data_IF_885326884609
#
_entry.id   IF_885326884609
#
_cell.length_a   1.000
_cell.length_b   1.000
_cell.length_c   1.000
_cell.angle_alpha   90.00
_cell.angle_beta   90.00
_cell.angle_gamma   90.00
#
_symmetry.space_group_name_H-M   'P 1'
#
loop_
_entity.id
_entity.type
_entity.pdbx_description
1 polymer ?
#
# COMPACT_ATOMS: atom_id res chain seq x y z
N UNK A 1 -19.34 7.06 37.92
CA UNK A 1 -20.96 6.16 36.98
C UNK A 1 -19.71 5.54 35.80
N UNK A 2 -20.07 4.29 36.08
CA UNK A 2 -19.54 3.70 35.27
C UNK A 2 -20.77 2.96 34.20
N UNK A 3 -20.81 3.68 33.51
CA UNK A 3 -21.73 3.43 32.38
C UNK A 3 -21.67 1.79 31.46
N UNK A 4 -22.32 0.72 32.05
CA UNK A 4 -22.19 -0.65 31.55
C UNK A 4 -22.36 -0.88 29.80
N UNK A 5 -22.13 -1.60 29.54
CA UNK A 5 -22.30 -2.03 27.56
C UNK A 5 -23.27 -1.22 26.81
N UNK A 6 -24.10 -1.41 27.82
CA UNK A 6 -25.74 -1.06 27.23
C UNK A 6 -25.48 0.54 26.93
N UNK A 7 -24.94 1.26 27.54
CA UNK A 7 -25.23 2.34 27.86
C UNK A 7 -24.47 3.35 25.90
N UNK A 8 -23.38 2.66 26.16
CA UNK A 8 -22.21 2.99 24.40
C UNK A 8 -23.06 2.81 23.32
N UNK A 9 -23.85 1.66 23.69
CA UNK A 9 -24.36 0.71 22.55
C UNK A 9 -25.86 2.05 22.25
N UNK A 10 -26.40 2.09 22.90
CA UNK A 10 -27.70 3.67 22.92
C UNK A 10 -26.85 4.75 22.16
N UNK A 11 -25.99 4.89 22.67
CA UNK A 11 -25.62 6.14 22.21
C UNK A 11 -24.82 6.38 20.78
N UNK A 12 -23.95 4.72 20.56
CA UNK A 12 -23.83 4.65 18.79
C UNK A 12 -24.99 5.13 17.86
N UNK A 13 -25.51 4.22 18.09
CA UNK A 13 -27.26 3.87 17.40
C UNK A 13 -27.84 5.56 17.59
N UNK A 14 -27.89 6.14 18.17
CA UNK A 14 -28.47 7.89 18.18
C UNK A 14 -27.73 8.46 17.46
N UNK A 15 -26.37 8.37 17.62
CA UNK A 15 -25.12 9.44 16.68
C UNK A 15 -25.24 8.84 15.26
N UNK A 16 -25.28 7.50 15.17
CA UNK A 16 -25.84 7.15 13.50
C UNK A 16 -27.21 7.67 13.10
N UNK A 17 -28.07 7.42 13.77
CA UNK A 17 -29.63 8.00 13.35
C UNK A 17 -29.28 9.80 13.33
N UNK A 18 -28.90 10.17 13.57
CA UNK A 18 -28.45 12.02 13.91
C UNK A 18 -27.46 12.16 12.45
N UNK A 19 -26.39 11.14 12.10
CA UNK A 19 -25.49 11.24 10.80
C UNK A 19 -26.64 11.45 9.79
N UNK A 20 -27.03 9.97 9.54
CA UNK A 20 -28.36 9.50 8.46
C UNK A 20 -29.28 10.32 8.33
N UNK A 21 -30.11 11.04 9.35
CA UNK A 21 -30.89 12.04 8.78
C UNK A 21 -30.32 13.61 8.48
N UNK A 22 -29.16 13.93 8.87
CA UNK A 22 -28.46 15.20 8.74
C UNK A 22 -28.03 14.92 6.89
N UNK A 23 -27.81 13.56 5.99
CA UNK A 23 -27.30 13.98 5.18
C UNK A 23 -28.79 13.45 4.06
N UNK A 24 -29.73 13.13 4.63
CA UNK A 24 -31.08 12.97 4.07
C UNK A 24 -31.30 11.67 3.74
N UNK A 25 -30.49 10.57 4.41
CA UNK A 25 -30.46 8.98 4.41
C UNK A 25 -32.04 8.42 5.07
N UNK A 26 -32.24 7.17 4.55
CA UNK A 26 -32.92 6.41 5.23
C UNK A 26 -32.19 5.32 6.40
N UNK A 27 -32.54 4.66 7.17
CA UNK A 27 -32.31 4.13 8.42
C UNK A 27 -32.39 3.12 7.88
N UNK A 28 -31.19 2.04 8.10
CA UNK A 28 -31.26 0.79 7.31
C UNK A 28 -30.19 -0.57 8.78
N UNK A 29 -31.44 -1.45 8.85
CA UNK A 29 -31.18 -1.99 10.05
C UNK A 29 -29.48 -2.75 9.92
N UNK A 30 -28.64 -3.31 8.64
CA UNK A 30 -27.96 -3.74 8.65
C UNK A 30 -26.31 -2.96 9.38
N UNK A 31 -26.85 -1.51 8.50
CA UNK A 31 -25.83 -0.53 9.44
C UNK A 31 -25.56 -0.27 10.89
N UNK A 32 -27.13 -0.38 11.29
CA UNK A 32 -27.41 -0.47 12.82
C UNK A 32 -26.55 -1.19 13.51
N UNK A 33 -26.68 -2.70 13.28
CA UNK A 33 -26.09 -3.85 13.19
C UNK A 33 -24.36 -4.05 13.11
N UNK A 34 -24.13 -3.33 12.21
CA UNK A 34 -23.02 -2.91 11.58
C UNK A 34 -21.86 -2.05 12.90
N UNK A 35 -22.74 -0.77 13.17
CA UNK A 35 -21.97 -0.04 14.24
C UNK A 35 -22.09 -0.06 15.45
N UNK A 36 -22.93 -1.02 15.56
CA UNK A 36 -23.00 -1.38 17.54
C UNK A 36 -22.10 -2.44 17.43
N UNK A 37 -21.72 -3.39 16.22
CA UNK A 37 -21.03 -4.32 16.38
C UNK A 37 -19.34 -3.78 16.66
N UNK A 38 -18.96 -3.20 15.58
CA UNK A 38 -17.85 -1.91 15.81
C UNK A 38 -17.77 -1.51 16.67
N UNK A 39 -18.52 -0.84 17.50
CA UNK A 39 -18.32 -0.47 19.02
C UNK A 39 -18.01 -1.17 20.06
N UNK A 40 -18.58 -2.26 19.99
CA UNK A 40 -18.49 -3.31 20.52
C UNK A 40 -17.21 -3.88 20.89
N UNK A 41 -16.53 -3.61 19.24
CA UNK A 41 -15.49 -4.41 19.32
C UNK A 41 -13.85 -3.77 19.62
N UNK A 42 -14.36 -2.67 19.58
CA UNK A 42 -13.27 -1.21 20.05
C UNK A 42 -13.20 -1.42 21.42
N UNK A 43 -14.64 -1.27 21.89
CA UNK A 43 -14.30 -1.52 23.41
C UNK A 43 -14.87 -2.71 24.33
N UNK A 44 -14.53 -3.28 24.34
CA UNK A 44 -14.36 -5.09 24.40
C UNK A 44 -13.53 -5.42 24.16
N UNK A 45 -12.41 -4.95 22.90
CA UNK A 45 -11.14 -5.68 22.09
C UNK A 45 -11.70 -6.90 21.10
N UNK A 46 -10.67 -7.69 20.65
CA UNK A 46 -10.94 -8.57 19.61
C UNK A 46 -10.60 -8.14 18.27
N UNK A 47 -11.50 -9.11 17.53
CA UNK A 47 -11.54 -8.90 15.98
C UNK A 47 -13.30 -8.69 15.49
N UNK A 48 -13.75 -8.00 14.40
CA UNK A 48 -14.55 -8.35 14.03
C UNK A 48 -14.76 -8.22 12.19
N UNK A 49 -15.29 -8.96 11.33
CA UNK A 49 -15.39 -9.59 9.94
C UNK A 49 -16.65 -9.58 9.89
N UNK A 50 -17.23 -8.03 9.36
CA UNK A 50 -18.69 -8.13 9.01
C UNK A 50 -18.37 -7.86 7.26
N UNK A 51 -19.33 -8.65 6.78
CA UNK A 51 -19.86 -8.76 5.29
C UNK A 51 -21.17 -7.39 5.16
N UNK A 52 -20.67 -6.47 4.43
CA UNK A 52 -21.69 -5.48 4.54
C UNK A 52 -21.99 -5.18 2.94
N UNK A 53 -23.46 -5.70 2.16
CA UNK A 53 -23.36 -5.59 0.91
C UNK A 53 -23.55 -3.41 0.89
N UNK A 54 -23.14 -4.15 -0.72
CA UNK A 54 -23.54 -2.45 -1.61
C UNK A 54 -24.79 -1.83 -1.22
N UNK A 55 -24.66 0.11 -0.88
CA UNK A 55 -25.87 0.10 -0.56
C UNK A 55 -25.72 0.27 1.32
N UNK A 56 -25.29 -1.05 1.51
CA UNK A 56 -25.53 -0.50 3.28
C UNK A 56 -25.22 0.34 4.41
N UNK A 57 -24.46 1.37 3.54
CA UNK A 57 -23.83 2.45 4.13
C UNK A 57 -22.59 2.42 5.51
N UNK A 58 -22.04 1.44 4.69
CA UNK A 58 -20.82 0.61 5.23
C UNK A 58 -19.73 1.91 5.81
N UNK A 59 -19.31 2.77 4.79
CA UNK A 59 -18.65 4.32 5.74
C UNK A 59 -18.75 4.51 6.94
N UNK A 60 -19.96 5.05 7.14
CA UNK A 60 -20.94 5.61 8.15
C UNK A 60 -21.06 4.50 9.46
N UNK A 61 -20.93 3.23 8.95
CA UNK A 61 -21.19 2.01 9.93
C UNK A 61 -20.12 1.77 10.56
N UNK A 62 -18.67 1.98 9.90
CA UNK A 62 -17.56 1.86 11.27
C UNK A 62 -16.73 3.49 11.41
N UNK A 63 -17.14 4.53 10.54
CA UNK A 63 -16.84 5.59 10.86
C UNK A 63 -16.74 6.50 12.18
N UNK A 64 -18.13 6.07 12.45
CA UNK A 64 -19.54 6.93 13.41
C UNK A 64 -18.71 6.00 15.26
N UNK A 65 -18.63 4.81 14.66
CA UNK A 65 -18.29 4.43 16.15
C UNK A 65 -17.30 4.74 16.73
N UNK A 66 -16.02 4.90 15.34
CA UNK A 66 -14.49 5.01 15.54
C UNK A 66 -14.43 6.12 16.11
N UNK A 67 -15.00 7.37 15.29
CA UNK A 67 -14.73 8.86 16.13
C UNK A 67 -15.30 8.59 17.66
N UNK A 68 -15.97 8.27 17.40
CA UNK A 68 -16.89 8.03 19.01
C UNK A 68 -15.85 7.59 19.99
N UNK A 69 -15.39 6.56 19.56
CA UNK A 69 -14.60 6.02 20.49
C UNK A 69 -13.08 6.85 20.58
N UNK A 70 -12.54 7.10 19.65
CA UNK A 70 -11.35 8.05 19.38
C UNK A 70 -11.39 9.42 20.10
N UNK A 71 -12.77 10.04 20.20
CA UNK A 71 -12.94 11.15 21.07
C UNK A 71 -13.27 11.09 22.07
N UNK A 72 -13.71 9.76 22.90
CA UNK A 72 -13.89 8.97 24.21
C UNK A 72 -12.52 9.05 24.88
N UNK A 73 -11.83 8.35 23.82
CA UNK A 73 -10.66 7.80 24.71
C UNK A 73 -9.10 8.85 24.41
N UNK A 74 -9.62 9.24 23.59
CA UNK A 74 -8.06 10.27 23.24
C UNK A 74 -7.01 9.40 22.52
N UNK A 75 -8.06 8.27 21.39
CA UNK A 75 -6.56 7.47 21.24
C UNK A 75 -7.48 7.29 19.78
N UNK A 76 -6.26 7.28 18.70
CA UNK A 76 -6.57 7.39 17.48
C UNK A 76 -6.93 5.99 16.59
N UNK A 77 -7.68 6.23 16.09
CA UNK A 77 -8.34 4.79 15.04
C UNK A 77 -7.46 4.82 13.45
N UNK A 78 -6.89 3.96 13.11
CA UNK A 78 -6.22 4.14 12.12
C UNK A 78 -7.34 3.43 10.57
N UNK A 79 -8.02 3.96 9.75
CA UNK A 79 -8.50 3.26 8.67
C UNK A 79 -7.87 2.98 7.67
N UNK A 80 -7.54 2.02 6.83
CA UNK A 80 -6.43 1.55 5.92
C UNK A 80 -7.69 0.93 4.83
N UNK A 81 -7.73 1.22 3.47
CA UNK A 81 -8.46 1.53 2.30
C UNK A 81 -7.85 0.51 1.25
N UNK A 82 -8.01 -0.46 0.35
CA UNK A 82 -7.44 -1.07 -0.66
C UNK A 82 -7.32 0.25 -1.72
N UNK A 83 -7.88 1.03 -2.13
CA UNK A 83 -7.50 1.85 -3.42
C UNK A 83 -7.67 2.96 -3.44
N UNK A 84 -6.97 4.22 -3.73
CA UNK A 84 -6.86 5.53 -3.89
C UNK A 84 -8.57 6.07 -4.28
N UNK A 85 -9.16 5.62 -5.23
CA UNK A 85 -10.50 6.13 -4.84
C UNK A 85 -11.53 5.96 -4.02
N UNK A 86 -11.22 4.89 -2.96
CA UNK A 86 -11.79 4.77 -1.63
C UNK A 86 -11.55 5.48 -0.92
N UNK A 87 -10.11 5.47 -0.67
CA UNK A 87 -9.86 6.45 0.27
C UNK A 87 -9.94 8.39 -0.33
N UNK A 88 -10.07 8.37 -1.39
CA UNK A 88 -10.66 10.07 -1.25
C UNK A 88 -11.72 9.86 -1.63
N UNK A 89 -12.94 9.33 -1.98
CA UNK A 89 -14.18 9.49 -1.12
C UNK A 89 -14.72 9.66 0.40
N UNK A 90 -13.40 8.60 0.64
CA UNK A 90 -13.58 8.85 2.36
C UNK A 90 -13.36 10.09 2.88
N UNK A 91 -12.06 10.93 2.43
CA UNK A 91 -11.27 12.03 2.59
C UNK A 91 -12.38 12.97 2.25
N UNK A 92 -12.97 13.07 0.66
CA UNK A 92 -13.49 14.26 -0.04
C UNK A 92 -14.58 14.36 0.79
N UNK A 93 -15.40 13.49 1.29
CA UNK A 93 -16.77 13.66 0.69
C UNK A 93 -17.66 12.94 2.65
N UNK A 94 -16.85 11.41 2.70
CA UNK A 94 -17.68 10.43 3.91
C UNK A 94 -17.46 11.35 5.20
N UNK A 95 -16.06 11.56 5.54
CA UNK A 95 -15.40 12.14 6.85
C UNK A 95 -15.82 13.39 7.17
N UNK A 96 -15.82 14.22 6.09
CA UNK A 96 -16.50 15.43 6.73
C UNK A 96 -17.93 15.58 6.72
N UNK A 97 -18.36 15.19 5.96
CA UNK A 97 -20.14 14.97 6.31
C UNK A 97 -20.15 14.51 7.61
N UNK A 98 -19.31 13.33 7.95
CA UNK A 98 -19.32 12.45 9.68
C UNK A 98 -19.19 13.88 10.44
N UNK A 99 -18.12 14.34 10.29
CA UNK A 99 -17.61 15.17 11.29
C UNK A 99 -18.38 16.35 11.71
N UNK A 100 -19.37 17.02 10.17
CA UNK A 100 -20.43 17.99 10.61
C UNK A 100 -21.40 17.83 11.44
N UNK A 101 -21.50 16.46 11.49
CA UNK A 101 -22.91 15.41 11.88
C UNK A 101 -22.93 15.77 13.24
N UNK A 102 -21.62 15.46 13.16
CA UNK A 102 -20.87 14.71 14.97
C UNK A 102 -20.33 15.79 15.59
N UNK A 103 -20.61 16.74 15.30
CA UNK A 103 -20.27 18.48 16.12
C UNK A 103 -21.48 18.72 17.18
N UNK A 104 -22.78 18.17 16.77
CA UNK A 104 -23.64 18.40 17.56
C UNK A 104 -24.10 17.10 18.55
N UNK A 105 -22.90 16.65 18.34
CA UNK A 105 -23.13 15.00 19.39
C UNK A 105 -22.22 14.80 20.39
N UNK A 106 -20.64 15.15 19.72
CA UNK A 106 -19.37 14.79 20.53
C UNK A 106 -19.26 16.16 21.38
N UNK A 107 -18.48 15.86 22.37
CA UNK A 107 -17.74 17.20 23.12
C UNK A 107 -16.75 17.93 22.20
N UNK A 108 -16.51 17.59 21.64
CA UNK A 108 -15.57 18.69 20.61
C UNK A 108 -14.99 17.96 19.38
N UNK A 109 -15.05 18.60 17.55
CA UNK A 109 -15.10 18.43 16.63
C UNK A 109 -14.11 16.81 16.48
N UNK A 110 -14.59 16.10 15.83
CA UNK A 110 -13.58 14.94 15.09
C UNK A 110 -12.20 15.49 14.28
N UNK A 111 -10.96 15.39 14.54
CA UNK A 111 -9.80 15.83 14.05
C UNK A 111 -9.51 14.39 12.89
N UNK A 112 -9.23 14.45 11.46
CA UNK A 112 -8.62 13.56 11.11
C UNK A 112 -7.33 13.59 9.91
N UNK A 113 -6.54 13.07 9.19
CA UNK A 113 -5.44 13.18 8.74
C UNK A 113 -5.05 11.87 7.48
N UNK A 114 -4.52 12.12 6.62
CA UNK A 114 -4.00 11.00 5.67
C UNK A 114 -2.17 10.87 6.10
N UNK A 115 -2.09 9.55 5.68
CA UNK A 115 -0.67 9.22 5.80
C UNK A 115 -0.27 8.06 4.99
N UNK A 116 0.13 8.52 4.08
CA UNK A 116 0.48 7.63 2.96
C UNK A 116 2.53 7.45 3.18
N UNK A 117 3.18 6.52 2.34
CA UNK A 117 4.53 6.57 2.04
C UNK A 117 5.17 7.97 1.76
N UNK A 118 6.71 8.10 2.12
CA UNK A 118 7.28 9.01 1.73
C UNK A 118 7.13 8.75 0.17
N UNK A 119 6.95 8.01 -0.90
CA UNK A 119 7.05 8.14 -2.11
C UNK A 119 5.65 8.64 -2.99
N UNK A 120 5.16 9.18 -2.08
CA UNK A 120 3.94 9.67 -2.41
C UNK A 120 3.86 10.96 -2.09
N UNK A 121 4.24 11.86 -1.89
CA UNK A 121 4.97 13.43 -1.24
C UNK A 121 6.13 13.35 -2.11
N UNK A 122 5.98 14.74 -2.99
CA UNK A 122 7.65 15.97 -3.05
C UNK A 122 8.30 15.78 -1.58
N UNK A 123 9.72 15.34 -2.44
CA UNK A 123 11.29 15.37 -1.52
C UNK A 123 11.97 17.09 -2.19
N UNK A 124 11.44 18.03 -1.60
CA UNK A 124 11.93 19.41 -1.89
C UNK A 124 13.47 19.14 -1.85
N UNK A 125 14.44 18.20 -0.86
CA UNK A 125 15.64 17.98 -1.51
C UNK A 125 15.98 17.65 -2.32
N UNK A 126 14.99 17.10 -3.50
CA UNK A 126 15.03 16.32 -4.43
C UNK A 126 14.75 17.46 -5.69
N UNK A 127 13.44 17.67 -5.42
CA UNK A 127 12.82 19.26 -6.20
C UNK A 127 14.12 20.42 -6.51
N UNK A 128 14.85 20.77 -5.61
CA UNK A 128 15.82 22.32 -5.46
C UNK A 128 17.56 21.64 -5.51
N UNK A 129 17.53 20.27 -4.81
CA UNK A 129 18.43 19.55 -5.57
C UNK A 129 19.40 19.79 -6.50
N UNK A 130 20.41 19.25 -7.22
CA UNK A 130 21.30 18.96 -8.24
C UNK A 130 20.43 17.88 -9.24
N UNK A 131 19.52 17.64 -10.23
CA UNK A 131 19.16 16.41 -11.03
C UNK A 131 20.47 15.90 -11.40
N UNK A 132 20.46 14.31 -10.86
CA UNK A 132 21.43 13.80 -11.45
C UNK A 132 21.62 13.38 -12.73
N UNK A 133 23.13 13.54 -13.39
CA UNK A 133 23.65 14.01 -14.96
C UNK A 133 22.29 12.29 -15.34
N UNK A 134 22.43 11.49 -14.83
CA UNK A 134 21.91 10.21 -15.43
C UNK A 134 20.51 10.30 -15.35
N UNK A 135 19.54 11.13 -14.36
CA UNK A 135 18.55 11.28 -14.39
C UNK A 135 18.08 12.73 -15.43
N UNK A 136 18.96 13.30 -15.82
CA UNK A 136 18.69 14.44 -16.30
C UNK A 136 19.22 14.22 -18.26
N UNK A 137 19.73 13.26 -18.55
CA UNK A 137 20.06 12.50 -19.81
C UNK A 137 18.93 12.03 -20.16
N UNK A 138 18.24 11.48 -19.14
CA UNK A 138 17.18 10.60 -20.04
C UNK A 138 15.90 10.76 -19.80
N UNK A 139 15.11 11.80 -18.64
CA UNK A 139 14.49 12.59 -18.73
C UNK A 139 14.30 14.49 -19.52
N UNK A 140 15.69 15.07 -19.73
CA UNK A 140 16.10 16.04 -20.09
C UNK A 140 16.87 16.18 -21.61
N UNK A 141 17.17 15.41 -21.69
CA UNK A 141 17.60 15.33 -23.47
C UNK A 141 16.65 15.96 -24.47
N UNK A 142 15.43 15.78 -24.32
CA UNK A 142 14.59 16.92 -25.33
C UNK A 142 13.88 17.07 -24.70
N UNK A 143 13.45 18.67 -24.53
CA UNK A 143 12.20 19.49 -23.92
C UNK A 143 10.92 19.48 -24.91
N UNK A 144 11.45 18.65 -26.03
CA UNK A 144 10.29 18.73 -26.99
C UNK A 144 9.36 17.20 -26.72
N UNK A 145 9.66 16.73 -25.86
CA UNK A 145 9.31 14.95 -25.76
C UNK A 145 8.62 15.20 -24.84
N UNK A 146 6.97 14.61 -24.93
CA UNK A 146 6.42 14.54 -23.94
C UNK A 146 6.52 14.59 -22.56
N UNK A 147 7.49 13.29 -22.56
CA UNK A 147 7.80 13.22 -20.96
C UNK A 147 8.61 14.06 -20.48
N UNK A 148 9.39 15.09 -21.14
CA UNK A 148 10.20 16.58 -20.89
C UNK A 148 9.29 17.59 -20.87
N UNK A 149 7.82 18.01 -21.35
CA UNK A 149 7.15 18.46 -21.08
C UNK A 149 6.30 18.25 -19.60
N UNK A 150 5.64 17.08 -19.17
CA UNK A 150 5.54 16.20 -18.33
C UNK A 150 6.59 16.71 -16.68
N UNK A 151 7.91 16.66 -17.26
CA UNK A 151 8.81 17.16 -16.08
C UNK A 151 8.61 18.39 -15.83
N UNK A 152 8.36 19.31 -16.27
CA UNK A 152 8.54 20.90 -16.36
C UNK A 152 6.94 21.37 -15.44
N UNK A 153 6.15 20.53 -16.07
CA UNK A 153 4.89 21.00 -15.37
C UNK A 153 4.66 20.17 -14.01
N UNK A 154 5.34 19.11 -14.27
CA UNK A 154 5.19 18.23 -12.73
C UNK A 154 6.00 19.29 -11.50
N UNK A 155 7.19 19.88 -11.91
CA UNK A 155 8.01 20.50 -11.30
C UNK A 155 7.27 21.96 -10.93
N UNK A 156 6.76 22.41 -11.81
CA UNK A 156 5.90 23.38 -11.56
C UNK A 156 4.85 23.92 -10.77
N UNK A 157 4.23 22.73 -10.53
CA UNK A 157 2.88 22.29 -9.76
C UNK A 157 3.91 22.22 -8.40
N UNK A 158 5.06 21.16 -8.29
CA UNK A 158 5.84 20.81 -6.96
C UNK A 158 6.50 22.41 -6.07
N UNK A 159 6.31 22.88 -6.88
CA UNK A 159 7.36 24.70 -6.42
C UNK A 159 5.29 25.32 -5.57
N UNK A 160 4.16 24.71 -5.83
CA UNK A 160 3.12 25.74 -5.62
C UNK A 160 2.77 24.86 -4.56
N UNK A 161 2.47 23.61 -4.33
CA UNK A 161 1.68 22.27 -3.73
C UNK A 161 2.45 23.02 -2.29
N UNK A 162 0.80 23.02 -1.18
CA UNK A 162 1.12 23.26 -0.02
C UNK A 162 0.97 22.02 0.36
N UNK A 163 0.56 20.60 0.14
CA UNK A 163 0.90 19.83 0.76
C UNK A 163 1.92 18.65 0.32
N UNK A 164 2.71 18.68 -0.76
CA UNK A 164 3.20 18.18 -1.59
C UNK A 164 2.38 16.37 -2.26
N UNK A 165 1.24 16.48 -1.69
CA UNK A 165 0.47 15.04 -1.99
C UNK A 165 0.45 14.76 -3.75
N UNK A 166 1.19 13.29 -4.28
CA UNK A 166 0.93 13.72 -5.29
C UNK A 166 -0.41 13.30 -6.27
N UNK A 167 -1.67 12.58 -5.42
CA UNK A 167 -2.80 12.95 -5.69
C UNK A 167 -3.70 14.10 -5.77
N UNK A 168 -2.75 14.85 -5.54
CA UNK A 168 -3.30 16.61 -5.84
C UNK A 168 -2.90 17.26 -7.72
N UNK A 169 -1.95 16.38 -7.87
CA UNK A 169 -1.75 16.54 -9.37
C UNK A 169 -2.66 16.27 -9.84
N UNK A 170 -3.64 16.89 -10.95
CA UNK A 170 -4.79 17.07 -11.74
C UNK A 170 -4.59 15.34 -12.95
N UNK A 171 -3.61 15.32 -13.09
CA UNK A 171 -3.38 14.55 -14.22
C UNK A 171 -2.64 13.13 -14.02
N UNK A 172 -2.43 11.59 -14.68
CA UNK A 172 -1.87 11.40 -14.52
C UNK A 172 0.11 11.52 -15.10
N UNK A 173 0.95 11.33 -13.82
CA UNK A 173 2.17 11.51 -13.93
C UNK A 173 2.91 10.03 -14.41
N UNK A 174 3.98 10.33 -15.20
CA UNK A 174 4.88 8.88 -15.52
C UNK A 174 5.37 8.45 -14.25
N UNK A 175 5.81 7.85 -13.73
CA UNK A 175 6.69 6.88 -12.44
C UNK A 175 8.00 7.27 -12.59
N UNK A 176 8.30 7.56 -13.68
CA UNK A 176 9.92 8.26 -14.31
C UNK A 176 10.06 9.40 -13.62
N UNK A 177 9.02 10.42 -14.03
CA UNK A 177 8.71 11.81 -13.10
C UNK A 177 8.56 11.92 -12.31
N UNK A 178 7.40 11.11 -11.93
CA UNK A 178 7.82 11.29 -9.97
C UNK A 178 8.67 10.90 -9.20
N UNK A 179 9.50 10.05 -9.90
CA UNK A 179 10.66 9.58 -9.24
C UNK A 179 11.80 10.31 -9.19
N UNK A 180 12.29 11.19 -9.84
CA UNK A 180 12.65 12.48 -10.04
C UNK A 180 12.57 13.32 -8.97
N UNK A 181 11.48 13.66 -8.68
CA UNK A 181 11.00 14.21 -7.03
C UNK A 181 10.32 14.17 -6.25
N UNK A 182 10.31 12.58 -5.97
CA UNK A 182 10.14 11.80 -4.74
C UNK A 182 11.52 11.53 -4.07
N UNK A 183 11.51 10.47 -2.95
CA UNK A 183 12.69 9.75 -2.61
C UNK A 183 11.63 8.51 -1.65
N UNK A 184 11.99 7.36 -1.27
CA UNK A 184 12.05 6.35 -0.64
C UNK A 184 12.31 6.14 1.08
N UNK A 185 12.28 5.56 1.32
CA UNK A 185 12.34 5.45 3.24
C UNK A 185 14.04 5.64 3.17
N UNK A 186 14.20 4.64 2.15
CA UNK A 186 16.30 4.20 2.57
C UNK A 186 17.06 5.14 1.90
N UNK A 187 16.14 6.10 0.81
CA UNK A 187 16.63 7.22 0.15
C UNK A 187 16.71 8.57 1.02
N UNK A 188 16.23 8.60 1.95
CA UNK A 188 15.96 9.81 2.86
C UNK A 188 16.90 10.02 3.85
N UNK A 189 17.44 11.07 3.95
CA UNK A 189 18.47 11.41 5.00
C UNK A 189 17.84 11.96 6.48
N UNK A 190 16.40 11.95 6.68
CA UNK A 190 16.04 12.40 7.69
C UNK A 190 15.55 13.77 7.45
N UNK A 191 15.00 13.76 8.83
CA UNK A 191 14.42 14.90 9.08
C UNK A 191 15.10 16.36 9.52
N UNK A 192 16.03 15.71 10.86
CA UNK A 192 17.22 16.14 11.60
C UNK A 192 18.18 16.21 10.64
N UNK A 193 18.58 15.60 9.40
CA UNK A 193 19.53 16.22 8.86
C UNK A 193 19.41 16.89 7.37
N UNK A 194 18.05 16.95 6.77
CA UNK A 194 17.85 17.42 5.60
C UNK A 194 17.44 19.29 5.63
N UNK A 195 18.39 19.91 4.98
CA UNK A 195 18.01 21.21 4.91
C UNK A 195 16.23 21.89 4.83
N UNK A 196 15.47 21.13 4.42
CA UNK A 196 14.08 21.35 4.59
C UNK A 196 13.35 20.55 5.38
N UNK A 197 13.65 19.65 6.48
CA UNK A 197 13.02 19.25 7.21
C UNK A 197 11.94 20.19 8.19
N UNK A 198 12.11 21.10 7.89
CA UNK A 198 11.09 22.04 8.60
C UNK A 198 9.80 22.15 8.21
N UNK A 199 10.18 22.14 6.79
CA UNK A 199 9.02 22.32 5.69
C UNK A 199 8.47 21.16 5.25
N UNK A 200 9.39 19.79 5.23
CA UNK A 200 8.80 18.79 4.67
C UNK A 200 7.69 18.22 5.38
N UNK A 201 7.13 18.13 3.78
CA UNK A 201 5.48 17.68 3.30
C UNK A 201 5.56 16.34 4.22
N UNK A 202 6.10 15.16 3.90
CA UNK A 202 5.85 14.01 4.65
C UNK A 202 6.38 14.04 6.33
N UNK A 203 7.02 15.12 7.01
CA UNK A 203 6.93 15.13 8.31
C UNK A 203 6.07 16.01 8.95
N UNK A 204 5.88 17.11 8.33
CA UNK A 204 4.09 17.82 8.67
C UNK A 204 3.14 16.96 8.52
N UNK A 205 2.93 15.69 7.38
CA UNK A 205 1.81 14.89 7.39
C UNK A 205 2.09 13.91 8.79
N UNK A 206 3.14 13.65 8.93
CA UNK A 206 3.35 12.35 10.37
C UNK A 206 2.84 13.37 11.22
N UNK A 207 3.11 14.59 11.61
CA UNK A 207 2.95 15.44 12.69
C UNK A 207 1.44 15.62 13.07
N UNK A 208 0.60 15.58 11.66
CA UNK A 208 -0.24 16.29 11.83
C UNK A 208 -1.55 14.73 12.08
N UNK A 209 -0.94 13.83 11.73
CA UNK A 209 -1.57 12.68 11.73
C UNK A 209 -1.21 12.06 13.14
N UNK A 210 -0.68 12.33 13.51
CA UNK A 210 -0.30 12.08 15.09
C UNK A 210 -1.02 12.61 16.12
N UNK A 211 -2.03 13.88 15.66
CA UNK A 211 -2.71 14.75 16.71
C UNK A 211 -3.97 14.67 16.43
N UNK A 212 -4.15 13.28 15.03
CA UNK A 212 -5.88 13.16 14.61
C UNK A 212 -6.04 12.41 15.42
N UNK A 213 -7.72 12.30 15.18
CA UNK A 213 -8.62 11.28 15.91
C UNK A 213 -8.40 9.96 15.30
N UNK A 214 -8.80 10.39 13.86
CA UNK A 214 -8.83 9.22 12.70
C UNK A 214 -7.43 9.68 11.82
N UNK A 215 -6.64 8.57 11.87
CA UNK A 215 -5.54 8.46 10.57
C UNK A 215 -6.18 7.01 9.06
N UNK A 216 -6.49 8.16 8.12
CA UNK A 216 -6.44 7.22 7.06
C UNK A 216 -5.20 6.90 6.26
N UNK A 217 -5.32 5.19 5.95
CA UNK A 217 -4.09 4.83 5.50
C UNK A 217 -4.46 3.87 4.28
N UNK A 218 -3.55 3.10 3.28
CA UNK A 218 -3.45 2.09 2.76
C UNK A 218 -3.59 0.77 3.15
N UNK A 219 -4.05 -0.11 2.68
CA UNK A 219 -3.46 -1.45 2.99
C UNK A 219 -2.03 -1.79 2.95
N UNK A 220 -1.23 -1.40 1.70
CA UNK A 220 0.34 -1.49 1.86
C UNK A 220 0.86 -0.89 3.02
N UNK A 221 0.61 0.09 3.09
CA UNK A 221 0.95 1.05 4.60
C UNK A 221 0.96 0.42 5.88
N UNK A 222 -0.54 -0.08 5.71
CA UNK A 222 -0.37 -1.06 7.39
C UNK A 222 0.56 -2.02 6.84
N UNK A 223 0.43 -2.64 6.43
CA UNK A 223 1.31 -4.03 5.88
C UNK A 223 2.74 -4.43 6.30
N UNK A 224 3.67 -2.71 5.82
CA UNK A 224 4.74 -2.45 5.75
C UNK A 224 4.70 -2.32 7.13
N UNK A 225 4.24 -1.51 8.27
CA UNK A 225 4.14 -0.85 9.27
C UNK A 225 4.02 -2.23 10.16
N UNK A 226 3.26 -2.94 10.29
CA UNK A 226 2.98 -4.33 11.07
C UNK A 226 3.98 -5.55 10.53
N UNK A 227 4.90 -5.64 9.53
CA UNK A 227 5.42 -6.79 8.81
C UNK A 227 7.04 -6.49 8.91
N UNK A 228 7.68 -4.89 8.95
CA UNK A 228 9.16 -4.65 9.36
C UNK A 228 9.01 -4.44 10.68
N UNK A 229 8.27 -4.60 11.16
CA UNK A 229 8.33 -4.44 12.80
C UNK A 229 8.99 -2.61 13.11
N UNK A 230 8.78 -1.63 12.32
CA UNK A 230 8.88 0.12 12.17
C UNK A 230 7.76 0.54 12.39
N UNK A 231 7.89 1.25 13.00
CA UNK A 231 6.47 2.20 13.59
C UNK A 231 6.51 2.90 12.39
N UNK A 232 5.72 2.97 11.51
CA UNK A 232 5.17 4.28 10.66
C UNK A 232 4.40 4.71 10.77
N UNK A 233 3.00 4.09 11.19
CA UNK A 233 1.99 4.42 11.78
C UNK A 233 1.86 5.16 13.56
N UNK A 234 1.14 6.11 13.88
CA UNK A 234 0.94 6.71 15.05
C UNK A 234 0.55 5.63 15.85
N UNK A 235 0.90 5.32 17.55
CA UNK A 235 0.04 4.92 18.17
C UNK A 235 -1.50 5.30 17.88
N UNK A 236 -2.03 3.90 18.07
CA UNK A 236 -3.54 3.94 17.70
C UNK A 236 -4.21 2.50 18.50
N UNK A 237 -5.13 2.90 18.73
CA UNK A 237 -6.49 1.67 19.83
C UNK A 237 -6.80 0.62 18.91
N UNK A 238 -7.05 1.00 18.14
CA UNK A 238 -8.00 0.10 17.02
C UNK A 238 -7.48 0.60 15.43
N UNK A 239 -8.01 -0.69 14.54
CA UNK A 239 -7.91 -0.39 13.51
C UNK A 239 -8.96 -0.72 12.50
N UNK A 240 -9.58 -0.01 11.46
CA UNK A 240 -10.94 -0.36 10.27
C UNK A 240 -9.76 -0.86 9.28
N UNK A 241 -10.40 -2.24 8.70
CA UNK A 241 -9.70 -2.36 7.41
C UNK A 241 -10.95 -2.42 6.02
N UNK A 242 -11.10 -1.55 5.49
CA UNK A 242 -11.93 -1.50 4.26
C UNK A 242 -11.85 -2.13 3.02
N UNK A 243 -12.82 -2.35 2.19
CA UNK A 243 -12.21 -3.47 1.37
C UNK A 243 -11.52 -4.79 1.77
N UNK A 244 -11.52 -5.48 2.75
CA UNK A 244 -10.73 -6.02 3.88
C UNK A 244 -10.41 -7.25 2.85
N UNK A 245 -10.96 -8.16 1.71
CA UNK A 245 -11.08 -9.06 1.04
C UNK A 245 -9.22 -8.81 0.20
N UNK A 246 -9.12 -7.36 -0.23
CA UNK A 246 -7.57 -7.39 -0.91
C UNK A 246 -6.77 -7.31 0.09
N UNK A 247 -6.96 -7.58 2.04
CA UNK A 247 -5.37 -7.11 2.48
C UNK A 247 -4.40 -8.00 2.03
N UNK A 248 -4.90 -10.03 2.15
CA UNK A 248 -4.20 -11.02 1.83
C UNK A 248 -3.14 -10.57 1.10
N UNK A 249 -4.07 -10.01 -0.17
CA UNK A 249 -2.76 -9.98 -1.56
C UNK A 249 -2.24 -8.57 -1.49
N UNK A 250 -2.47 -7.72 -0.92
CA UNK A 250 -1.89 -6.55 -0.62
C UNK A 250 -1.05 -6.65 0.51
N UNK A 251 -0.89 -7.34 1.66
CA UNK A 251 -0.30 -7.61 2.56
C UNK A 251 1.29 -8.51 1.71
N UNK A 252 0.88 -9.71 1.38
CA UNK A 252 1.52 -10.76 0.12
C UNK A 252 2.66 -10.05 -0.72
N UNK A 253 1.68 -9.01 -1.79
CA UNK A 253 2.33 -7.77 -2.40
C UNK A 253 3.26 -7.19 -1.62
N UNK A 254 3.34 -6.56 -0.01
CA UNK A 254 4.11 -5.50 0.58
C UNK A 254 4.97 -6.50 0.93
N UNK A 255 4.95 -8.12 1.29
CA UNK A 255 6.64 -8.48 1.48
C UNK A 255 7.30 -9.19 0.94
N UNK A 256 6.44 -9.26 -0.73
CA UNK A 256 7.36 -9.80 -1.90
C UNK A 256 8.67 -9.20 -2.17
N UNK A 257 9.68 -9.86 -2.21
CA UNK A 257 11.20 -9.12 -2.76
C UNK A 257 11.21 -9.42 -4.00
N UNK A 258 11.68 -8.17 -4.96
CA UNK A 258 11.87 -8.49 -6.36
C UNK A 258 13.27 -7.89 -6.66
N UNK A 259 14.30 -8.09 -7.72
CA UNK A 259 15.57 -8.51 -8.30
C UNK A 259 15.38 -8.58 -9.64
N UNK A 260 15.50 -7.47 -9.98
CA UNK A 260 15.98 -7.11 -11.55
C UNK A 260 17.40 -6.42 -11.88
N UNK A 261 17.46 -6.74 -12.85
CA UNK A 261 18.96 -5.86 -13.49
C UNK A 261 18.96 -4.26 -13.94
N UNK A 262 17.63 -3.75 -14.21
CA UNK A 262 17.71 -2.19 -13.58
C UNK A 262 17.70 -1.60 -12.52
N UNK A 263 17.42 -2.33 -11.17
CA UNK A 263 17.84 -2.32 -9.87
C UNK A 263 19.18 -1.94 -9.63
N UNK A 264 20.06 -2.80 -9.67
CA UNK A 264 21.22 -2.70 -9.77
C UNK A 264 22.08 -1.89 -10.57
N UNK A 265 21.79 -1.37 -11.65
CA UNK A 265 22.55 -0.52 -12.90
C UNK A 265 21.58 1.35 -12.30
N UNK A 266 21.05 1.04 -11.50
CA UNK A 266 20.22 2.32 -10.69
C UNK A 266 21.38 2.40 -9.75
N UNK A 267 21.73 1.68 -8.87
CA UNK A 267 22.68 1.43 -7.69
C UNK A 267 24.16 1.98 -8.29
N UNK A 268 24.44 1.29 -9.07
CA UNK A 268 25.73 1.76 -9.51
C UNK A 268 25.87 2.96 -10.16
N UNK A 269 25.08 3.91 -10.91
CA UNK A 269 24.90 4.83 -11.69
C UNK A 269 24.79 5.74 -9.82
N UNK A 270 24.64 6.07 -9.55
CA UNK A 270 24.25 6.53 -8.05
C UNK A 270 25.03 6.56 -7.18
N UNK A 271 26.18 5.63 -7.06
CA UNK A 271 27.13 5.11 -6.61
C UNK A 271 28.60 5.71 -7.35
N UNK A 272 28.47 5.55 -8.84
CA UNK A 272 29.56 6.08 -9.80
C UNK A 272 30.46 7.03 -8.95
N UNK A 273 30.22 8.69 -9.04
CA UNK A 273 29.98 9.78 -8.52
C UNK A 273 31.06 9.78 -6.74
N UNK A 274 30.41 8.49 -6.33
CA UNK A 274 31.08 8.83 -4.68
C UNK A 274 31.98 7.60 -4.33
N UNK A 275 32.05 6.46 -5.48
CA UNK A 275 33.06 5.41 -5.04
C UNK A 275 34.34 5.38 -5.88
N UNK A 276 35.60 4.58 -5.82
CA UNK A 276 36.46 4.54 -6.50
C UNK A 276 36.31 3.59 -7.83
N UNK A 277 36.93 3.75 -9.16
CA UNK A 277 36.71 3.04 -10.03
C UNK A 277 36.70 1.74 -9.86
N UNK A 278 37.60 0.74 -9.10
CA UNK A 278 37.75 -0.24 -8.52
C UNK A 278 36.35 -0.95 -8.10
N UNK A 279 35.72 -0.26 -7.43
CA UNK A 279 34.62 -0.89 -6.80
C UNK A 279 33.39 -1.06 -7.73
N UNK A 280 33.31 0.04 -8.51
CA UNK A 280 32.17 0.46 -9.55
C UNK A 280 32.70 -0.40 -10.47
N UNK A 281 33.73 -1.23 -11.16
CA UNK A 281 33.92 -1.89 -11.68
C UNK A 281 33.58 -3.86 -11.37
N UNK A 282 33.54 -3.69 -9.86
CA UNK A 282 33.33 -5.02 -8.93
C UNK A 282 31.59 -4.79 -9.21
N UNK A 283 31.32 -3.98 -9.21
CA UNK A 283 29.38 -4.03 -9.49
C UNK A 283 29.41 -4.32 -10.54
N UNK A 284 29.81 -3.42 -11.19
CA UNK A 284 28.97 -3.76 -12.97
C UNK A 284 29.44 -5.28 -13.76
N UNK A 285 30.67 -6.09 -13.12
CA UNK A 285 30.66 -7.01 -13.35
C UNK A 285 29.42 -8.28 -12.46
N UNK A 286 29.59 -7.99 -11.56
CA UNK A 286 28.47 -8.67 -10.88
C UNK A 286 27.08 -8.23 -11.54
N UNK A 287 26.89 -7.22 -11.64
CA UNK A 287 25.01 -6.70 -12.44
C UNK A 287 25.40 -7.50 -13.82
N UNK A 288 26.34 -7.53 -14.96
CA UNK A 288 26.51 -8.38 -15.70
C UNK A 288 26.38 -9.90 -15.71
N UNK A 289 27.12 -10.55 -14.40
CA UNK A 289 26.76 -11.84 -14.16
C UNK A 289 25.06 -11.88 -14.47
N UNK A 290 24.36 -11.35 -13.28
CA UNK A 290 23.64 -11.50 -13.14
C UNK A 290 22.29 -11.62 -14.14
N UNK A 291 22.11 -10.10 -15.21
CA UNK A 291 21.73 -10.01 -16.34
C UNK A 291 22.17 -11.67 -17.52
N UNK A 292 23.23 -11.90 -17.33
CA UNK A 292 23.27 -12.73 -18.40
C UNK A 292 22.41 -14.41 -17.99
N UNK A 293 22.67 -14.29 -16.68
CA UNK A 293 22.26 -15.99 -15.50
C UNK A 293 20.72 -15.16 -15.75
N UNK A 294 20.31 -14.60 -15.83
CA UNK A 294 18.75 -14.18 -15.50
C UNK A 294 18.14 -14.44 -17.09
N UNK A 295 18.70 -13.73 -18.48
CA UNK A 295 18.23 -13.92 -19.66
C UNK A 295 18.06 -15.52 -19.93
N UNK A 296 19.30 -16.04 -19.64
CA UNK A 296 19.55 -17.59 -20.59
C UNK A 296 18.22 -18.07 -19.58
N UNK A 297 17.75 -18.49 -18.22
CA UNK A 297 16.60 -18.55 -17.53
C UNK A 297 15.66 -18.07 -18.31
N UNK A 298 15.31 -17.09 -18.68
CA UNK A 298 13.68 -16.71 -19.07
C UNK A 298 13.62 -16.55 -20.84
N UNK A 299 14.76 -16.59 -20.97
CA UNK A 299 15.04 -17.32 -22.82
C UNK A 299 13.61 -18.17 -23.32
N UNK A 300 13.20 -19.25 -22.89
CA UNK A 300 12.23 -20.40 -23.46
C UNK A 300 11.07 -19.96 -22.53
N UNK A 301 10.51 -19.45 -21.15
CA UNK A 301 9.62 -18.93 -20.46
C UNK A 301 8.32 -18.39 -21.16
N UNK A 302 7.65 -19.30 -21.18
CA UNK A 302 5.94 -18.29 -21.83
C UNK A 302 5.56 -17.68 -20.89
N UNK A 303 5.65 -17.72 -19.63
CA UNK A 303 4.96 -16.84 -18.29
C UNK A 303 5.94 -17.22 -16.69
N UNK A 304 5.19 -16.31 -15.91
CA UNK A 304 5.87 -16.65 -14.36
C UNK A 304 6.45 -18.52 -14.19
N UNK A 305 7.41 -18.25 -13.85
CA UNK A 305 8.00 -19.56 -13.88
C UNK A 305 8.53 -19.73 -12.27
N UNK A 306 7.59 -21.43 -11.65
CA UNK A 306 8.38 -21.21 -10.25
C UNK A 306 9.77 -22.15 -10.21
N UNK A 307 10.63 -21.04 -9.36
CA UNK A 307 12.12 -22.20 -9.08
C UNK A 307 12.31 -22.78 -7.97
N UNK A 308 12.26 -24.19 -8.55
CA UNK A 308 12.71 -24.96 -6.97
C UNK A 308 12.94 -26.77 -7.31
N UNK A 309 14.40 -26.85 -6.88
CA UNK A 309 15.50 -25.81 -6.37
C UNK A 309 16.07 -24.34 -7.01
N UNK A 310 16.52 -23.48 -6.01
CA UNK A 310 17.41 -22.90 -7.17
C UNK A 310 17.94 -22.97 -7.69
N UNK A 311 18.76 -22.67 -8.88
CA UNK A 311 19.99 -23.29 -9.75
C UNK A 311 21.10 -22.84 -9.09
N UNK A 312 22.57 -23.41 -9.32
CA UNK A 312 23.64 -23.36 -8.99
C UNK A 312 24.68 -21.77 -9.38
N UNK A 313 23.95 -21.46 -11.27
CA UNK A 313 24.20 -20.42 -11.12
C UNK A 313 23.81 -19.10 -11.04
N UNK A 314 22.63 -19.39 -10.59
CA UNK A 314 21.84 -18.16 -10.20
C UNK A 314 22.30 -17.81 -8.26
N UNK A 315 22.70 -18.86 -8.25
CA UNK A 315 22.75 -19.10 -6.54
C UNK A 315 24.18 -18.05 -6.50
N UNK A 316 25.21 -18.58 -7.13
CA UNK A 316 26.92 -17.64 -7.72
C UNK A 316 26.33 -16.46 -7.69
N UNK A 317 25.68 -15.83 -9.16
CA UNK A 317 24.97 -14.90 -9.53
C UNK A 317 24.36 -13.82 -8.21
N UNK A 318 23.70 -14.30 -7.33
CA UNK A 318 22.90 -13.55 -6.60
C UNK A 318 24.23 -13.12 -5.06
N UNK A 319 24.79 -14.59 -5.01
CA UNK A 319 26.18 -14.46 -3.84
C UNK A 319 27.02 -13.25 -4.63
N UNK A 320 27.59 -12.76 -6.09
CA UNK A 320 28.31 -12.02 -6.21
C UNK A 320 27.99 -10.77 -6.31
N UNK A 321 26.55 -9.97 -6.82
CA UNK A 321 25.81 -9.39 -6.68
C UNK A 321 25.58 -8.52 -5.04
N UNK A 322 25.35 -9.84 -4.12
CA UNK A 322 25.15 -9.41 -2.58
C UNK A 322 26.18 -8.62 -2.08
N UNK A 323 27.08 -9.53 -2.60
CA UNK A 323 28.69 -9.38 -1.54
C UNK A 323 29.22 -7.74 -2.24
N UNK A 324 29.13 -7.86 -3.41
CA UNK A 324 29.75 -6.66 -3.86
C UNK A 324 28.72 -4.97 -3.60
N UNK A 325 27.11 -5.33 -3.64
CA UNK A 325 26.76 -4.51 -2.92
C UNK A 325 27.35 -4.07 -1.47
N UNK A 326 27.70 -5.40 -0.80
CA UNK A 326 28.09 -5.01 0.75
C UNK A 326 29.73 -4.49 0.77
N UNK A 327 30.47 -4.56 0.06
CA UNK A 327 31.78 -4.04 -0.08
C UNK A 327 31.15 -2.64 -0.34
N UNK A 328 30.54 -2.34 -1.31
CA UNK A 328 30.36 -0.71 -1.87
C UNK A 328 29.69 0.24 -0.90
N UNK A 329 28.70 -0.43 0.06
CA UNK A 329 28.44 0.37 1.07
C UNK A 329 29.18 0.51 2.20
N UNK A 330 29.96 -0.57 2.34
CA UNK A 330 31.34 -0.41 3.38
C UNK A 330 32.10 0.69 3.32
N UNK A 331 32.33 0.75 1.49
CA UNK A 331 33.16 2.15 1.30
C UNK A 331 32.76 3.58 1.47
N UNK A 332 31.31 3.45 0.86
CA UNK A 332 30.72 4.62 1.42
C UNK A 332 30.77 5.23 2.50
N UNK A 333 30.67 4.38 3.41
CA UNK A 333 30.85 4.54 5.26
C UNK A 333 31.90 5.43 5.74
N UNK A 334 33.23 5.25 4.71
CA UNK A 334 34.49 5.78 5.22
C UNK A 334 34.78 7.29 4.79
N UNK A 335 33.78 7.88 4.09
CA UNK A 335 33.95 9.37 4.22
C UNK A 335 32.73 10.31 5.14
N UNK A 336 32.82 11.21 5.72
CA UNK A 336 32.40 12.06 6.15
C UNK A 336 31.54 13.79 5.53
N UNK A 337 30.62 13.73 5.04
CA UNK A 337 29.84 14.93 4.65
C UNK A 337 29.50 15.91 5.18
N UNK A 338 30.03 17.15 5.25
CA UNK A 338 29.46 18.33 5.79
C UNK A 338 28.00 19.02 5.29
N UNK A 339 28.45 18.47 3.54
CA UNK A 339 27.03 19.06 2.57
C UNK A 339 25.96 18.34 2.89
N UNK A 340 25.13 18.48 2.84
CA UNK A 340 23.24 18.40 2.57
C UNK A 340 23.41 17.56 1.60
N UNK A 341 23.62 18.35 0.54
CA UNK A 341 23.58 17.31 -0.75
C UNK A 341 24.44 16.22 -1.34
N UNK A 342 25.87 16.36 -0.94
CA UNK A 342 26.74 15.66 -1.08
C UNK A 342 26.24 13.82 0.26
N UNK A 343 25.48 14.40 1.82
CA UNK A 343 25.02 13.68 2.29
C UNK A 343 23.35 12.82 1.67
N UNK A 344 23.02 13.40 1.08
CA UNK A 344 21.67 12.95 0.30
C UNK A 344 22.42 12.03 -0.77
N UNK A 345 22.74 12.64 -1.87
CA UNK A 345 23.84 11.55 -3.05
C UNK A 345 24.00 10.26 -2.43
N UNK A 346 24.64 10.22 -1.06
CA UNK A 346 25.45 9.15 -0.58
C UNK A 346 24.07 7.99 0.32
N UNK A 347 23.16 8.75 0.56
CA UNK A 347 22.23 7.96 1.45
C UNK A 347 21.04 7.24 0.54
N UNK A 348 21.11 8.54 -1.16
CA UNK A 348 20.33 7.64 -2.11
C UNK A 348 21.51 6.46 -2.74
N UNK A 349 22.80 6.40 -2.67
CA UNK A 349 23.32 5.14 -3.64
C UNK A 349 23.64 3.99 -2.54
N UNK A 350 23.48 4.70 -1.05
CA UNK A 350 23.68 3.55 -0.22
C UNK A 350 22.00 2.79 0.02
N UNK A 351 21.05 3.21 0.25
CA UNK A 351 19.60 3.23 -0.18
C UNK A 351 19.47 1.81 -1.33
N UNK A 352 19.94 2.26 -2.17
CA UNK A 352 19.56 1.83 -3.18
C UNK A 352 20.85 0.10 -3.80
N UNK A 353 21.89 0.18 -3.01
CA UNK A 353 22.69 -0.97 -2.56
C UNK A 353 22.05 -1.84 -1.58
N UNK A 354 21.60 -1.21 -0.40
CA UNK A 354 20.66 -2.00 0.51
C UNK A 354 19.90 -2.37 -0.13
N UNK A 355 18.86 -2.05 -0.78
CA UNK A 355 17.69 -3.06 -1.41
C UNK A 355 18.03 -3.60 -2.76
N UNK A 356 19.22 -3.60 -2.93
CA UNK A 356 19.66 -4.73 -3.96
C UNK A 356 20.42 -5.80 -3.15
N UNK A 357 21.25 -5.40 -2.12
CA UNK A 357 21.76 -6.46 -1.10
C UNK A 357 20.82 -7.66 -0.55
N UNK A 358 19.31 -6.29 -0.01
CA UNK A 358 18.35 -7.57 0.84
C UNK A 358 17.69 -8.23 0.44
N UNK A 359 17.56 -7.80 -1.02
CA UNK A 359 17.09 -8.83 -2.06
C UNK A 359 17.45 -10.02 -2.48
N UNK A 360 18.69 -10.02 -2.91
CA UNK A 360 19.46 -10.94 -3.15
C UNK A 360 19.79 -11.89 -2.09
N UNK A 361 20.22 -11.36 -0.66
CA UNK A 361 19.92 -11.90 0.08
C UNK A 361 18.97 -13.53 0.92
N UNK A 362 17.61 -12.44 0.53
CA UNK A 362 16.67 -12.82 1.25
C UNK A 362 16.07 -14.05 -0.03
N UNK A 363 16.48 -14.16 -0.89
CA UNK A 363 17.04 -14.98 -2.66
C UNK A 363 17.88 -16.44 -2.29
N UNK A 364 18.54 -16.04 -1.23
CA UNK A 364 19.78 -17.38 -0.78
C UNK A 364 19.42 -17.87 0.17
N UNK A 365 18.69 -16.74 1.04
CA UNK A 365 17.91 -17.61 2.61
C UNK A 365 16.15 -18.33 1.96
N UNK A 366 16.23 -18.12 0.93
CA UNK A 366 14.74 -18.82 1.01
C UNK A 366 14.55 -20.31 1.19
N UNK A 367 13.42 -20.04 1.84
CA UNK A 367 13.04 -21.90 2.73
C UNK A 367 12.09 -22.45 2.27
N UNK A 368 11.44 -23.33 2.97
CA UNK A 368 10.37 -24.28 2.45
C UNK A 368 8.92 -23.45 2.03
N UNK A 369 8.82 -22.46 2.88
CA UNK A 369 7.73 -21.74 3.05
C UNK A 369 7.50 -20.62 2.52
N UNK A 370 8.54 -20.08 1.67
CA UNK A 370 8.88 -19.24 0.32
C UNK A 370 8.84 -19.57 -1.01
N UNK A 371 7.71 -18.73 -2.23
CA UNK A 371 7.88 -19.24 -3.44
C UNK A 371 8.93 -18.43 -4.43
N UNK A 372 10.08 -18.74 -4.68
CA UNK A 372 10.81 -18.14 -5.71
C UNK A 372 10.32 -18.48 -6.98
N UNK A 373 10.30 -17.13 -7.79
CA UNK A 373 9.87 -17.40 -9.06
C UNK A 373 10.93 -16.42 -10.38
N UNK A 374 10.41 -16.76 -11.32
CA UNK A 374 11.21 -15.73 -12.36
C UNK A 374 10.14 -15.14 -13.49
N UNK A 375 9.73 -14.35 -13.69
CA UNK A 375 8.97 -13.41 -14.20
C UNK A 375 9.99 -13.24 -15.74
N UNK A 376 9.59 -13.44 -16.83
CA UNK A 376 10.08 -13.60 -17.70
C UNK A 376 9.62 -11.72 -18.46
N UNK A 377 9.12 -11.66 -17.85
CA UNK A 377 8.14 -10.02 -18.53
C UNK A 377 7.67 -9.94 -20.36
N UNK A 378 6.59 -9.65 -20.43
CA UNK A 378 6.33 -10.07 -21.67
C UNK A 378 6.98 -8.66 -22.71
N UNK A 379 7.64 -8.37 -22.42
CA UNK A 379 8.71 -7.17 -23.44
C UNK A 379 9.87 -6.04 -22.29
N UNK A 380 9.81 -6.90 -21.06
CA UNK A 380 11.06 -6.31 -20.12
C UNK A 380 11.93 -7.19 -19.94
N UNK A 381 13.20 -6.64 -19.13
CA UNK A 381 13.97 -7.08 -18.13
C UNK A 381 13.42 -8.49 -17.00
N UNK A 382 13.80 -9.38 -17.39
CA UNK A 382 13.32 -10.34 -16.50
C UNK A 382 13.07 -10.25 -14.99
N UNK A 383 12.73 -10.96 -14.08
CA UNK A 383 12.46 -9.85 -12.72
C UNK A 383 12.83 -11.40 -12.12
N UNK A 384 13.30 -11.68 -10.55
CA UNK A 384 13.45 -12.64 -9.60
C UNK A 384 12.53 -12.32 -8.55
N UNK A 385 11.66 -13.29 -8.81
CA UNK A 385 10.63 -12.53 -7.30
C UNK A 385 10.65 -14.24 -6.05
N UNK A 386 10.55 -13.38 -4.92
CA UNK A 386 10.16 -14.00 -4.07
C UNK A 386 9.00 -13.49 -2.98
N UNK A 387 8.18 -14.91 -2.46
CA UNK A 387 7.35 -14.39 -1.56
C UNK A 387 7.13 -15.40 -0.72
N UNK A 388 6.36 -15.51 0.85
CA UNK A 388 5.95 -16.71 1.51
C UNK A 388 4.91 -17.13 0.55
N UNK A 389 4.49 -18.33 1.56
CA UNK A 389 3.43 -19.58 0.56
C UNK A 389 2.22 -18.84 1.44
N UNK A 390 2.40 -18.35 2.44
CA UNK A 390 1.27 -17.30 3.54
C UNK A 390 1.42 -16.45 4.08
N UNK A 391 1.04 -15.32 4.32
CA UNK A 391 0.91 -14.28 5.57
C UNK A 391 0.13 -14.43 6.22
N UNK A 392 -0.17 -15.40 6.78
CA UNK A 392 -1.09 -15.74 7.83
C UNK A 392 -0.82 -15.51 9.36
N UNK A 393 0.66 -16.29 8.99
CA UNK A 393 1.33 -16.21 10.52
C UNK A 393 1.56 -14.85 10.64
N UNK A 394 2.39 -13.40 9.92
CA UNK A 394 2.54 -12.58 9.89
C UNK A 394 1.53 -11.49 10.09
N UNK A 395 0.49 -11.71 9.34
CA UNK A 395 -0.65 -10.64 9.62
C UNK A 395 -0.88 -10.79 11.64
N UNK A 396 -1.17 -11.97 11.90
CA UNK A 396 -1.68 -12.93 13.30
C UNK A 396 -0.73 -11.64 13.88
N UNK A 397 0.77 -11.95 14.47
CA UNK A 397 1.88 -11.40 14.70
C UNK A 397 1.69 -10.03 14.82
N UNK A 398 1.80 -9.22 13.52
CA UNK A 398 2.02 -7.98 13.11
C UNK A 398 0.73 -7.19 13.54
N UNK A 399 -0.42 -7.64 13.54
CA UNK A 399 -1.43 -6.56 13.37
C UNK A 399 -3.03 -7.21 14.54
N UNK A 400 -3.24 -8.50 14.36
CA UNK A 400 -4.15 -8.79 14.88
C UNK A 400 -3.83 -9.22 16.40
N UNK A 401 -2.52 -9.20 16.52
CA UNK A 401 -1.88 -9.42 18.80
C UNK A 401 -2.07 -8.47 19.18
N UNK A 402 -1.92 -7.33 18.32
CA UNK A 402 -1.71 -5.70 18.82
C UNK A 402 -2.69 -5.35 19.10
N UNK A 403 -4.07 -5.09 18.24
CA UNK A 403 -5.10 -4.25 18.20
C UNK A 403 -6.36 -4.45 18.11
N UNK A 404 -7.34 -4.18 18.53
CA UNK A 404 -8.79 -4.41 17.84
C UNK A 404 -8.84 -4.78 16.07
N UNK A 405 -9.50 -5.41 15.64
CA UNK A 405 -9.32 -5.09 14.28
C UNK A 405 -10.79 -5.16 13.90
N UNK A 406 -11.15 -4.45 12.94
CA UNK A 406 -12.14 -4.24 12.41
C UNK A 406 -12.31 -4.36 10.67
N UNK A 407 -12.63 -5.25 10.15
CA UNK A 407 -12.33 -5.81 8.51
C UNK A 407 -14.34 -5.77 7.94
N UNK A 408 -14.09 -5.00 6.74
CA UNK A 408 -15.34 -4.74 6.34
C UNK A 408 -15.21 -4.96 4.32
N UNK A 409 -16.14 -5.63 3.78
CA UNK A 409 -16.61 -5.96 2.62
C UNK A 409 -17.49 -6.06 2.01
N UNK A 410 -17.95 -5.48 0.56
CA UNK A 410 -19.22 -6.19 0.31
C UNK A 410 -19.48 -7.83 0.21
N UNK A 411 -18.00 -8.66 -0.32
CA UNK A 411 -17.80 -9.64 -0.43
C UNK A 411 -16.65 -10.52 0.48
N UNK A 412 -17.10 -10.88 1.84
CA UNK A 412 -15.78 -11.35 2.35
C UNK A 412 -16.47 -12.91 2.59
N UNK A 413 -17.48 -13.30 2.00
CA UNK A 413 -18.00 -14.53 2.31
C UNK A 413 -17.42 -15.29 0.95
N UNK A 414 -16.54 -16.96 1.06
CA UNK A 414 -16.08 -17.69 0.08
C UNK A 414 -17.08 -18.65 0.16
N UNK A 415 -18.12 -19.12 -0.81
CA UNK A 415 -18.63 -20.46 -0.45
C UNK A 415 -19.53 -20.55 0.52
N UNK A 416 -20.07 -19.24 1.31
CA UNK A 416 -21.50 -19.18 2.13
C UNK A 416 -20.42 -19.13 3.37
N UNK A 417 -19.50 -19.17 3.79
CA UNK A 417 -18.62 -18.63 5.07
C UNK A 417 -17.83 -18.11 5.15
N UNK A 418 -17.30 -17.51 6.27
CA UNK A 418 -15.86 -16.69 7.11
C UNK A 418 -14.22 -17.69 6.52
N UNK A 419 -14.68 -19.10 7.19
CA UNK A 419 -13.75 -19.85 7.61
C UNK A 419 -12.26 -19.22 6.72
N UNK A 420 -12.69 -19.77 5.32
CA UNK A 420 -11.71 -19.73 4.50
C UNK A 420 -11.17 -18.19 4.40
N UNK A 421 -11.26 -16.76 4.78
CA UNK A 421 -10.84 -15.74 5.20
C UNK A 421 -10.62 -15.70 6.75
N UNK A 422 -10.45 -16.26 7.87
CA UNK A 422 -10.64 -16.20 8.72
C UNK A 422 -9.00 -17.13 8.94
N UNK A 423 -9.05 -18.13 8.33
CA UNK A 423 -7.59 -19.30 8.42
C UNK A 423 -6.81 -18.34 7.44
N UNK A 424 -7.05 -17.78 6.42
CA UNK A 424 -5.87 -16.88 5.99
C UNK A 424 -5.58 -15.23 6.60
N UNK A 425 -6.08 -14.75 7.69
CA UNK A 425 -5.96 -14.19 8.15
C UNK A 425 -5.16 -14.80 9.36
N UNK A 426 -4.83 -16.03 9.27
CA UNK A 426 -3.97 -16.48 10.88
C UNK A 426 -4.63 -16.24 12.19
N UNK A 427 -6.24 -16.39 12.19
CA UNK A 427 -6.96 -15.97 13.49
C UNK A 427 -7.86 -17.38 13.47
N UNK A 428 -8.34 -17.78 14.80
CA UNK A 428 -9.51 -18.92 14.87
C UNK A 428 -10.86 -18.11 15.11
N UNK A 429 -11.71 -18.78 15.17
CA UNK A 429 -13.47 -18.48 15.65
C UNK A 429 -13.52 -17.81 16.58
N UNK A 430 -12.33 -18.35 17.59
CA UNK A 430 -12.78 -18.16 19.32
C UNK A 430 -11.67 -16.22 19.61
N UNK A 431 -10.97 -15.66 18.90
CA UNK A 431 -11.03 -14.80 18.54
C UNK A 431 -11.55 -13.51 17.13
N UNK A 432 -12.20 -14.11 16.79
CA UNK A 432 -13.28 -13.33 15.56
C UNK A 432 -14.43 -13.25 16.08
N UNK A 433 -15.29 -12.43 16.09
CA UNK A 433 -16.72 -12.49 15.70
C UNK A 433 -16.84 -11.90 14.05
N UNK A 434 -17.74 -12.94 13.43
CA UNK A 434 -18.20 -12.45 12.04
C UNK A 434 -19.10 -12.68 11.77
N UNK A 435 -19.89 -11.56 11.05
CA UNK A 435 -21.49 -11.39 10.71
C UNK A 435 -21.83 -10.59 9.33
N UNK A 436 -22.66 -11.03 8.37
CA UNK A 436 -23.02 -10.68 8.06
C UNK A 436 -24.65 -9.63 7.88
N UNK A 437 -24.17 -8.79 7.30
CA UNK A 437 -25.59 -7.37 7.88
C UNK A 437 -26.09 -7.47 6.25
N UNK A 438 -26.13 -8.20 5.44
CA UNK A 438 -26.64 -7.98 3.75
C UNK A 438 -26.46 -6.75 3.25
N UNK A 439 -27.75 -7.17 1.85
CA UNK A 439 -27.61 -5.71 1.03
C UNK A 439 -29.32 -5.54 1.39
N UNK A 440 -29.34 -3.89 1.45
CA UNK A 440 -31.12 -3.29 1.61
C UNK A 440 -31.54 -3.73 0.20
N UNK A 441 -30.78 -4.11 -1.06
CA UNK A 441 -31.59 -4.16 -2.32
C UNK A 441 -32.35 -4.99 -2.59
N UNK A 442 -33.63 -5.15 -3.06
CA UNK A 442 -33.77 -6.53 -3.94
C UNK A 442 -33.55 -6.68 -5.12
N UNK A 443 -32.16 -7.45 -5.25
CA UNK A 443 -31.80 -7.86 -6.43
C UNK A 443 -32.96 -8.99 -7.40
N UNK A 444 -33.22 -9.67 -7.13
CA UNK A 444 -34.55 -10.71 -7.69
C UNK A 444 -35.46 -9.55 -8.52
N UNK A 445 -35.86 -7.87 -7.87
CA UNK A 445 -36.58 -7.11 -8.63
C UNK A 445 -35.92 -5.93 -9.39
N UNK A 446 -34.65 -5.93 -9.24
CA UNK A 446 -33.69 -4.97 -9.32
C UNK A 446 -32.66 -5.73 -10.66
N UNK A 447 -32.53 -6.43 -11.20
CA UNK A 447 -31.29 -7.48 -11.95
C UNK A 447 -31.80 -8.28 -12.60
N UNK A 448 -31.26 -8.97 -13.55
CA UNK A 448 -31.44 -10.39 -14.26
C UNK A 448 -30.29 -10.75 -14.15
N UNK A 449 -30.05 -12.14 -14.05
CA UNK A 449 -29.15 -12.84 -14.51
C UNK A 449 -29.01 -13.71 -15.77
N UNK A 450 -28.50 -13.11 -16.77
CA UNK A 450 -28.19 -13.86 -17.85
C UNK A 450 -27.36 -15.09 -18.01
N UNK A 451 -27.50 -16.29 -18.23
CA UNK A 451 -26.86 -17.29 -18.60
C UNK A 451 -26.83 -17.56 -19.86
N UNK A 452 -26.10 -17.48 -20.70
CA UNK A 452 -25.60 -17.86 -22.36
C UNK A 452 -25.07 -19.44 -22.09
N UNK A 453 -26.01 -20.33 -22.00
CA UNK A 453 -25.59 -21.61 -21.94
C UNK A 453 -25.54 -22.37 -23.38
N UNK A 454 -25.77 -21.92 -23.91
CA UNK A 454 -25.72 -22.67 -25.44
C UNK A 454 -24.35 -22.13 -26.13
N UNK A 455 -23.23 -21.28 -25.63
CA UNK A 455 -22.11 -20.87 -26.24
C UNK A 455 -21.52 -21.70 -25.36
N UNK A 456 -20.09 -21.52 -26.49
CA UNK A 456 -18.68 -22.36 -26.00
C UNK A 456 -18.08 -21.65 -24.07
N UNK A 457 -17.76 -23.02 -23.71
CA UNK A 457 -17.20 -22.19 -22.59
C UNK A 457 -15.70 -21.55 -22.71
N UNK A 458 -15.16 -20.71 -21.85
CA UNK A 458 -14.00 -20.36 -22.08
C UNK A 458 -12.87 -21.36 -22.16
N UNK A 459 -12.44 -21.09 -23.28
CA UNK A 459 -10.98 -21.98 -23.15
C UNK A 459 -9.96 -22.04 -22.73
N UNK A 460 -8.47 -22.05 -23.25
CA UNK A 460 -7.36 -22.23 -23.35
C UNK A 460 -6.81 -20.68 -24.18
N UNK A 461 -7.54 -20.78 -25.33
CA UNK A 461 -7.32 -19.70 -26.27
C UNK A 461 -8.45 -18.57 -25.88
N UNK A 462 -8.85 -18.38 -24.84
CA UNK A 462 -10.50 -17.02 -24.21
C UNK A 462 -10.76 -17.49 -24.67
N UNK A 463 -12.10 -16.03 -24.79
CA UNK A 463 -13.01 -16.20 -24.95
C UNK A 463 -13.56 -16.52 -26.44
N UNK A 464 -14.71 -17.51 -26.38
CA UNK A 464 -15.03 -18.03 -27.86
C UNK A 464 -15.35 -16.26 -28.82
N UNK A 465 -15.13 -16.41 -30.14
CA UNK A 465 -15.40 -15.37 -30.85
C UNK A 465 -17.36 -15.04 -31.06
N UNK A 466 -18.06 -16.06 -30.77
CA UNK A 466 -19.43 -16.37 -30.47
C UNK A 466 -19.68 -15.70 -29.18
N UNK A 467 -19.35 -15.60 -28.37
CA UNK A 467 -19.72 -14.95 -26.89
C UNK A 467 -19.05 -13.58 -27.03
N UNK A 468 -18.34 -13.54 -27.87
CA UNK A 468 -18.09 -12.10 -28.28
C UNK A 468 -18.84 -11.23 -28.96
N UNK A 469 -19.31 -11.79 -29.70
CA UNK A 469 -20.71 -11.00 -30.57
C UNK A 469 -22.06 -11.18 -29.82
N UNK A 470 -22.48 -12.29 -29.26
CA UNK A 470 -23.54 -12.23 -28.11
C UNK A 470 -23.35 -11.23 -27.39
N UNK A 471 -22.14 -10.90 -26.80
CA UNK A 471 -21.89 -9.21 -25.79
C UNK A 471 -21.72 -8.60 -26.68
N UNK A 472 -22.10 -7.92 -27.56
CA UNK A 472 -21.55 -7.16 -28.32
C UNK A 472 -23.37 -6.28 -28.58
N UNK A 473 -24.24 -7.54 -29.06
CA UNK A 473 -25.63 -7.57 -29.46
C UNK A 473 -25.96 -6.98 -27.89
N UNK A 474 -25.95 -7.85 -26.80
CA UNK A 474 -26.56 -7.26 -25.65
C UNK A 474 -26.09 -5.90 -25.40
N UNK A 475 -24.83 -4.99 -25.28
CA UNK A 475 -24.64 -3.83 -25.16
C UNK A 475 -25.20 -2.81 -26.02
N UNK A 476 -25.96 -3.27 -27.25
CA UNK A 476 -26.51 -2.55 -28.31
C UNK A 476 -28.18 -2.23 -28.16
N UNK A 477 -28.61 -3.43 -27.81
CA UNK A 477 -30.10 -3.75 -27.25
C UNK A 477 -30.45 -2.93 -26.32
#
# INVERSE_FOLDING_TARGET
MTDGPGGVVSAVSDALDCVVAAIGGDAREGQRQMAEAVSKTFTGGGHLIVQAGTGTGKSMGYLIPAAMYAVEHKQAIVIATATLALQKQLIDHDLPIMVKALDTVLERPVTFAVLKGRNNYVCLQKLHGAVPEDESAALFSTPKSALGEQVVTVRAWAEHTSTGDRDEYPDEIDPRVWRSISVGRRECIGETKCSFGQECFTAKRRLIAQESDIIVTNHAMLAIDALEGIPVLPEHAGVVIDEGHELVDRATSAVTGELFVAMVEKAISRSRKLLEAQSIEFLQRASDGLDDCLRLMAADLIGPTRLDPIGRDLVLALTLIRDACSNAMTALNAEKDKDTDALAARQQARGALEDVHDAAGALLTAGKEDVVWLDPGENRAAVLKMAPLSVAGLLREALFSKTPVVMTSATLTVGGGFDALVASLGLADQDVTTMDVGSPFDHAAQGILYVAADLPAPGRDGVAMEALDELAELIEA
#
